data_IF_396742470689
#
_entry.id   IF_396742470689
#
_cell.length_a   1.000
_cell.length_b   1.000
_cell.length_c   1.000
_cell.angle_alpha   90.00
_cell.angle_beta   90.00
_cell.angle_gamma   90.00
#
_symmetry.space_group_name_H-M   'P 1'
#
loop_
_entity.id
_entity.type
_entity.pdbx_description
1 polymer ?
#
# COMPACT_ATOMS: atom_id res chain seq x y z
N UNK A 1 -6.72 -29.70 13.34
CA UNK A 1 -6.00 -28.82 13.74
C UNK A 1 -6.79 -27.28 13.98
N UNK A 2 -7.71 -27.01 13.49
CA UNK A 2 -8.55 -25.84 13.35
C UNK A 2 -9.41 -25.83 14.86
N UNK A 3 -10.21 -26.88 14.81
CA UNK A 3 -10.96 -26.94 16.34
C UNK A 3 -10.45 -26.87 17.50
N UNK A 4 -9.19 -26.68 17.24
CA UNK A 4 -7.92 -26.47 18.91
C UNK A 4 -7.34 -25.14 19.14
N UNK A 5 -7.69 -24.03 17.89
CA UNK A 5 -7.21 -22.80 17.90
C UNK A 5 -5.73 -22.69 17.49
N UNK A 6 -5.34 -23.74 16.71
CA UNK A 6 -3.97 -24.07 16.04
C UNK A 6 -3.60 -22.80 15.33
N UNK A 7 -4.36 -21.77 14.69
CA UNK A 7 -3.52 -20.88 13.91
C UNK A 7 -3.43 -19.49 14.92
N UNK A 8 -4.56 -19.19 16.10
CA UNK A 8 -4.30 -18.50 17.22
C UNK A 8 -2.94 -19.32 18.26
N UNK A 9 -2.86 -19.89 18.41
CA UNK A 9 -1.55 -20.60 19.04
C UNK A 9 -0.27 -20.10 18.55
N UNK A 10 -0.07 -20.73 17.25
CA UNK A 10 1.16 -20.72 16.19
C UNK A 10 1.41 -18.85 17.09
N UNK A 11 0.18 -17.88 15.99
CA UNK A 11 0.48 -16.34 16.35
C UNK A 11 1.35 -17.07 17.52
N UNK A 12 0.67 -16.97 18.62
CA UNK A 12 1.49 -16.07 20.03
C UNK A 12 2.90 -16.80 20.28
N UNK A 13 3.21 -17.98 19.45
CA UNK A 13 4.79 -18.34 19.45
C UNK A 13 5.72 -17.33 18.57
N UNK A 14 4.83 -16.92 17.45
CA UNK A 14 6.21 -15.90 16.54
C UNK A 14 6.94 -15.26 17.38
N UNK A 15 6.47 -14.68 18.74
CA UNK A 15 7.54 -14.04 19.47
C UNK A 15 8.62 -15.14 20.62
N UNK A 16 8.06 -16.05 20.37
CA UNK A 16 8.81 -17.30 21.25
C UNK A 16 10.88 -17.15 21.07
N UNK A 17 11.03 -16.58 22.46
CA UNK A 17 12.94 -17.13 22.61
C UNK A 17 13.46 -18.02 21.48
N UNK A 18 13.90 -17.77 20.53
CA UNK A 18 14.98 -18.85 19.55
C UNK A 18 16.10 -18.46 18.68
N UNK A 19 16.88 -18.22 19.71
CA UNK A 19 18.47 -17.96 18.62
C UNK A 19 18.49 -18.43 17.67
N UNK A 20 18.02 -19.41 16.81
CA UNK A 20 18.22 -20.13 15.71
C UNK A 20 17.29 -19.31 14.90
N UNK A 21 16.28 -18.86 15.00
CA UNK A 21 15.20 -17.83 14.55
C UNK A 21 14.36 -19.46 13.65
N UNK A 22 14.05 -20.41 13.85
CA UNK A 22 13.83 -21.91 13.20
C UNK A 22 12.45 -21.65 13.87
N UNK A 23 11.58 -21.40 14.91
CA UNK A 23 10.00 -21.54 15.44
C UNK A 23 9.59 -20.39 15.02
N UNK A 24 10.35 -18.94 14.40
CA UNK A 24 9.63 -17.69 13.89
C UNK A 24 8.67 -18.61 12.50
N UNK A 25 10.09 -19.25 11.80
CA UNK A 25 10.37 -19.44 10.65
C UNK A 25 9.13 -20.47 10.24
N UNK A 26 9.07 -22.02 10.73
CA UNK A 26 8.00 -22.91 10.93
C UNK A 26 7.03 -22.82 11.31
N UNK A 27 6.48 -21.64 12.33
CA UNK A 27 5.47 -21.20 12.71
C UNK A 27 5.01 -20.38 11.78
N UNK A 28 5.51 -19.28 10.61
CA UNK A 28 5.12 -18.73 9.90
C UNK A 28 4.15 -19.79 8.41
N UNK A 29 5.28 -20.28 8.11
CA UNK A 29 5.59 -21.60 6.80
C UNK A 29 3.42 -22.73 7.20
N UNK A 30 3.87 -22.61 8.54
CA UNK A 30 2.84 -23.87 9.04
C UNK A 30 1.04 -22.52 8.71
N UNK A 31 1.26 -21.43 9.43
CA UNK A 31 0.73 -20.53 9.40
C UNK A 31 0.10 -20.67 7.90
N UNK A 32 1.03 -19.96 7.03
CA UNK A 32 0.37 -20.03 5.82
C UNK A 32 -0.37 -20.82 5.20
N UNK A 33 0.73 -22.69 5.07
CA UNK A 33 -0.20 -23.50 4.51
C UNK A 33 -1.76 -23.30 5.47
N UNK A 34 -1.70 -23.27 6.31
CA UNK A 34 -3.57 -23.16 7.12
C UNK A 34 -4.08 -21.83 6.56
N UNK A 35 -3.77 -21.29 5.59
CA UNK A 35 -4.22 -19.99 5.39
C UNK A 35 -4.85 -20.64 3.60
N UNK A 36 -3.88 -21.10 3.21
CA UNK A 36 -3.83 -22.11 1.76
C UNK A 36 -5.02 -22.97 1.54
N UNK A 37 -4.68 -23.93 2.45
CA UNK A 37 -5.22 -25.62 2.94
C UNK A 37 -6.33 -25.80 3.45
N UNK A 38 -6.61 -24.54 4.18
CA UNK A 38 -7.81 -24.51 5.07
C UNK A 38 -8.57 -23.55 4.90
N UNK A 39 -9.67 -23.75 5.69
CA UNK A 39 -11.06 -22.77 5.89
C UNK A 39 -10.12 -21.17 5.91
N UNK A 40 -9.75 -20.42 5.22
CA UNK A 40 -8.79 -19.04 5.38
C UNK A 40 -10.01 -18.06 5.93
N UNK A 41 -11.23 -18.14 5.98
CA UNK A 41 -12.17 -17.33 6.87
C UNK A 41 -11.78 -17.74 8.53
N UNK A 42 -11.94 -19.23 8.61
CA UNK A 42 -11.88 -19.79 10.00
C UNK A 42 -10.29 -19.24 10.33
N UNK A 43 -9.26 -19.00 9.97
CA UNK A 43 -7.66 -19.16 10.00
C UNK A 43 -7.55 -17.20 10.36
N UNK A 44 -8.50 -16.67 9.95
CA UNK A 44 -8.40 -15.17 9.90
C UNK A 44 -8.94 -15.34 11.32
N UNK A 45 -10.31 -15.29 11.52
CA UNK A 45 -11.38 -15.19 12.50
C UNK A 45 -10.29 -15.78 13.95
N UNK A 46 -8.85 -16.99 13.88
CA UNK A 46 -8.37 -17.32 15.15
C UNK A 46 -7.19 -15.83 15.26
N UNK A 47 -7.01 -15.65 14.28
CA UNK A 47 -5.64 -14.49 14.03
C UNK A 47 -6.22 -12.79 14.66
N UNK A 48 -8.00 -12.95 14.32
CA UNK A 48 -8.38 -11.61 14.62
C UNK A 48 -8.63 -11.83 16.10
N UNK A 49 -7.93 -11.71 17.17
CA UNK A 49 -7.57 -11.23 18.62
C UNK A 49 -6.56 -10.08 18.77
N UNK A 50 -6.64 -9.78 19.76
CA UNK A 50 -5.49 -8.23 20.17
C UNK A 50 -4.51 -8.83 20.45
N UNK A 51 -3.71 -10.31 21.10
CA UNK A 51 -2.92 -10.75 21.39
C UNK A 51 -1.92 -11.30 20.39
N UNK A 52 -2.88 -12.51 19.41
CA UNK A 52 -2.10 -12.45 17.84
C UNK A 52 -1.95 -11.05 16.96
N UNK A 53 -2.71 -9.86 16.92
CA UNK A 53 -2.27 -8.36 16.15
C UNK A 53 -1.33 -8.37 16.82
N UNK A 54 -1.17 -8.00 18.20
CA UNK A 54 0.46 -7.34 18.97
C UNK A 54 1.00 -8.70 18.07
N UNK A 55 1.23 -9.88 18.65
CA UNK A 55 2.66 -10.85 18.09
C UNK A 55 3.08 -10.79 16.74
N UNK A 56 2.14 -10.70 15.88
CA UNK A 56 2.06 -10.18 13.95
C UNK A 56 2.97 -9.08 14.10
N UNK A 57 2.44 -7.97 14.56
CA UNK A 57 3.27 -6.65 14.95
C UNK A 57 4.38 -6.45 15.71
N UNK A 58 4.75 -6.91 16.30
CA UNK A 58 5.95 -6.81 17.06
C UNK A 58 7.03 -7.67 16.29
N UNK A 59 7.04 -9.22 15.89
CA UNK A 59 7.62 -10.09 15.03
C UNK A 59 8.14 -9.16 13.10
N UNK A 60 7.12 -8.54 12.97
CA UNK A 60 7.01 -7.53 11.92
C UNK A 60 8.13 -6.58 12.00
N UNK A 61 7.47 -6.12 13.42
CA UNK A 61 9.16 -4.71 13.86
C UNK A 61 10.06 -5.19 13.66
N UNK A 62 9.98 -6.20 14.33
CA UNK A 62 12.01 -6.98 15.06
C UNK A 62 12.40 -7.44 13.41
N UNK A 63 11.57 -7.85 12.63
CA UNK A 63 12.20 -8.10 11.02
C UNK A 63 12.66 -7.14 10.30
N UNK A 64 11.86 -6.01 10.34
CA UNK A 64 11.78 -4.56 9.34
C UNK A 64 13.17 -3.92 10.16
N UNK A 65 13.28 -3.77 11.56
CA UNK A 65 14.42 -3.24 12.12
C UNK A 65 15.79 -4.04 11.89
N UNK A 66 15.55 -5.26 12.05
CA UNK A 66 16.79 -6.12 12.62
C UNK A 66 16.93 -7.18 11.11
N UNK A 67 16.03 -7.37 10.42
CA UNK A 67 16.21 -8.25 9.55
C UNK A 67 16.30 -8.14 8.06
N UNK A 68 18.16 -8.19 8.24
CA UNK A 68 19.00 -8.07 6.98
C UNK A 68 18.87 -8.92 5.80
N UNK A 69 18.93 -10.02 6.18
CA UNK A 69 19.29 -11.14 5.63
C UNK A 69 17.97 -11.23 4.40
N UNK A 70 18.45 -11.58 2.89
CA UNK A 70 16.86 -12.03 1.79
C UNK A 70 16.08 -12.70 2.49
N UNK A 71 16.67 -13.43 3.36
CA UNK A 71 15.12 -14.53 4.00
C UNK A 71 14.19 -13.57 5.20
N UNK A 72 14.85 -13.00 6.00
CA UNK A 72 14.23 -12.48 6.68
C UNK A 72 13.31 -11.49 6.11
N UNK A 73 13.72 -10.29 5.32
CA UNK A 73 13.11 -10.03 4.02
C UNK A 73 12.08 -10.43 3.31
N UNK A 74 11.98 -11.69 3.30
CA UNK A 74 10.99 -12.36 2.79
C UNK A 74 9.72 -12.87 3.69
N UNK A 75 10.38 -13.32 4.54
CA UNK A 75 9.26 -13.43 6.10
C UNK A 75 8.59 -12.46 6.53
N UNK A 76 9.12 -10.95 6.46
CA UNK A 76 9.06 -9.72 6.54
C UNK A 76 7.81 -9.46 5.90
N UNK A 77 7.38 -9.82 4.59
CA UNK A 77 6.15 -9.50 3.48
C UNK A 77 5.46 -10.65 3.73
N UNK A 78 5.60 -12.18 4.23
CA UNK A 78 4.64 -13.28 4.18
C UNK A 78 3.83 -13.04 5.12
N UNK A 79 4.44 -12.24 6.34
CA UNK A 79 3.76 -11.75 7.63
C UNK A 79 2.82 -10.68 7.57
N UNK A 80 3.51 -9.47 6.21
CA UNK A 80 2.72 -8.42 6.02
C UNK A 80 1.36 -8.46 5.08
N UNK A 81 1.63 -10.32 4.20
CA UNK A 81 0.55 -10.59 3.63
C UNK A 81 -0.70 -11.23 4.45
N UNK A 82 -0.12 -11.76 5.82
CA UNK A 82 -1.13 -12.04 6.99
C UNK A 82 -1.83 -11.33 7.58
N UNK A 83 -0.75 -10.21 7.95
CA UNK A 83 -1.07 -9.02 8.30
C UNK A 83 -2.50 -8.09 7.59
N UNK A 84 -2.18 -8.63 6.27
CA UNK A 84 -3.20 -7.67 5.45
C UNK A 84 -4.75 -8.55 5.33
N UNK A 85 -4.47 -9.93 5.29
CA UNK A 85 -5.62 -10.79 5.01
C UNK A 85 -6.09 -10.52 6.68
N UNK A 86 -5.37 -10.47 7.66
CA UNK A 86 -7.02 -10.16 8.69
C UNK A 86 -7.24 -8.45 9.04
N UNK A 87 -6.38 -7.77 8.27
CA UNK A 87 -7.36 -6.14 8.12
C UNK A 87 -8.22 -6.65 7.30
N UNK A 88 -8.60 -7.44 6.43
CA UNK A 88 -9.54 -7.80 5.49
C UNK A 88 -10.91 -7.85 6.68
N UNK A 89 -10.34 -8.05 7.98
CA UNK A 89 -11.73 -8.94 8.61
C UNK A 89 -11.96 -7.17 9.72
N UNK A 90 -13.21 -7.24 9.68
CA UNK A 90 -13.26 -6.15 10.90
C UNK A 90 -14.07 -5.94 11.83
N UNK A 91 -13.53 -7.43 12.64
CA UNK A 91 -13.06 -7.57 13.81
C UNK A 91 -12.11 -7.81 14.43
N UNK A 92 -10.93 -7.84 13.43
CA UNK A 92 -9.65 -7.54 13.53
C UNK A 92 -8.93 -5.93 14.15
N UNK A 93 -8.58 -6.22 15.56
CA UNK A 93 -8.24 -5.22 16.03
C UNK A 93 -6.81 -4.11 16.03
N UNK A 94 -6.50 -4.50 14.90
CA UNK A 94 -5.93 -3.32 13.47
C UNK A 94 -5.48 -1.91 14.74
N UNK A 95 -6.79 -1.33 14.84
CA UNK A 95 -6.03 0.19 15.11
C UNK A 95 -6.05 0.35 17.10
N UNK A 96 -6.54 -0.84 17.80
CA UNK A 96 -6.14 -0.75 19.32
C UNK A 96 -4.77 -1.54 19.42
N UNK A 97 -4.24 -2.42 18.58
CA UNK A 97 -2.92 -2.75 18.28
C UNK A 97 -1.90 -1.50 18.17
N UNK A 98 -2.43 -0.41 17.21
CA UNK A 98 -1.16 0.11 16.43
C UNK A 98 -0.76 -0.21 15.76
N UNK A 99 -1.07 -1.27 14.82
CA UNK A 99 -0.59 -1.74 13.95
C UNK A 99 -1.15 -1.33 12.78
N UNK A 100 -2.44 -0.48 12.48
CA UNK A 100 -2.61 0.40 11.80
C UNK A 100 -1.53 1.78 11.12
N UNK A 101 -1.79 2.67 12.43
CA UNK A 101 -1.05 3.52 12.05
C UNK A 101 0.44 3.12 12.06
N UNK A 102 1.45 2.22 12.32
CA UNK A 102 2.63 1.90 11.83
C UNK A 102 2.58 1.48 10.32
N UNK A 103 1.71 0.74 9.72
CA UNK A 103 1.51 0.57 8.59
C UNK A 103 1.35 1.19 7.64
N UNK A 104 0.16 2.36 8.02
CA UNK A 104 0.27 3.85 6.87
C UNK A 104 1.63 4.34 6.82
N UNK A 105 2.04 4.63 8.17
CA UNK A 105 3.36 5.62 8.47
C UNK A 105 4.38 4.65 7.43
N UNK A 106 5.12 3.40 7.42
CA UNK A 106 5.45 2.55 6.11
C UNK A 106 5.11 2.72 5.14
N UNK A 107 3.93 2.95 4.62
CA UNK A 107 3.05 3.39 3.25
C UNK A 107 3.50 4.61 2.58
N UNK A 108 4.21 5.65 3.94
CA UNK A 108 3.76 7.23 3.23
C UNK A 108 5.63 7.48 3.53
N UNK A 109 6.57 6.58 3.90
CA UNK A 109 7.51 7.20 4.71
C UNK A 109 8.43 7.67 3.00
N UNK A 110 8.90 7.15 1.94
CA UNK A 110 9.55 6.99 1.13
C UNK A 110 9.39 8.57 0.29
N UNK A 111 8.37 8.71 0.33
CA UNK A 111 7.65 10.06 -0.20
C UNK A 111 7.36 11.05 0.58
N UNK A 112 6.74 11.02 2.06
CA UNK A 112 6.64 12.20 2.80
C UNK A 112 8.16 11.91 3.51
N UNK A 113 8.79 13.24 4.10
CA UNK A 113 10.15 13.30 4.26
C UNK A 113 10.31 13.90 5.54
N UNK A 114 9.39 13.08 6.22
CA UNK A 114 9.00 13.45 8.02
C UNK A 114 9.98 12.48 8.73
N UNK A 115 10.84 12.95 9.88
CA UNK A 115 11.50 11.84 10.75
C UNK A 115 10.13 11.28 11.31
N UNK A 116 9.63 10.13 11.42
CA UNK A 116 8.47 9.59 12.13
C UNK A 116 9.89 8.58 12.94
N UNK A 117 9.24 8.85 14.73
CA UNK A 117 10.07 7.93 15.49
C UNK A 117 9.68 6.35 15.47
N UNK A 118 8.81 5.87 15.08
CA UNK A 118 8.18 4.27 14.60
C UNK A 118 9.08 3.71 13.77
N UNK A 119 9.80 4.86 13.11
CA UNK A 119 10.69 4.09 11.69
C UNK A 119 11.99 4.44 12.08
N UNK A 120 12.86 4.81 13.58
CA UNK A 120 13.28 5.27 13.82
C UNK A 120 15.06 3.90 13.60
N UNK A 121 15.50 3.39 12.71
CA UNK A 121 16.22 2.60 12.43
C UNK A 121 16.01 1.43 11.05
N UNK A 122 14.93 1.84 10.50
CA UNK A 122 14.28 1.18 9.04
C UNK A 122 15.64 1.82 8.66
N UNK A 123 15.98 0.78 7.37
CA UNK A 123 17.29 1.27 6.22
C UNK A 123 16.20 0.28 5.02
N UNK A 124 15.76 1.01 4.22
CA UNK A 124 15.65 0.34 2.40
C UNK A 124 16.70 0.08 2.01
N UNK A 125 16.84 -0.62 1.27
CA UNK A 125 17.70 -0.96 0.09
C UNK A 125 17.77 -1.31 -1.13
N UNK A 126 16.32 -0.84 -1.26
CA UNK A 126 15.62 -1.06 -2.66
C UNK A 126 15.65 -2.19 -3.53
N UNK A 127 15.80 -3.66 -2.37
CA UNK A 127 15.95 -4.76 -3.14
C UNK A 127 14.62 -4.92 -3.90
N UNK A 128 14.78 -6.57 -4.12
CA UNK A 128 12.68 -6.64 -5.01
C UNK A 128 12.58 -7.07 -3.61
N UNK A 129 12.35 -7.24 -2.71
CA UNK A 129 11.73 -7.81 -1.14
C UNK A 129 11.25 -6.10 -1.09
N UNK A 130 11.70 -4.88 -0.71
CA UNK A 130 11.61 -4.21 -0.49
C UNK A 130 10.77 -3.15 -1.23
N UNK A 131 10.29 -3.93 -2.35
CA UNK A 131 9.83 -3.35 -3.91
C UNK A 131 8.10 -3.99 -3.26
N UNK A 132 8.64 -5.42 -3.16
CA UNK A 132 7.33 -6.20 -2.95
C UNK A 132 6.46 -5.76 -1.46
N UNK A 133 6.78 -5.06 -0.63
CA UNK A 133 6.61 -4.66 0.74
C UNK A 133 6.08 -3.11 0.39
N UNK A 134 6.82 -2.57 -0.08
CA UNK A 134 6.24 -1.35 -0.84
C UNK A 134 4.51 -1.45 -1.69
N UNK A 135 4.65 -2.60 -2.52
CA UNK A 135 3.37 -3.00 -3.32
C UNK A 135 2.15 -3.44 -1.98
N UNK A 136 2.75 -4.58 -0.89
CA UNK A 136 1.74 -4.95 -0.03
C UNK A 136 0.91 -3.81 1.15
N UNK A 137 2.24 -2.27 1.04
CA UNK A 137 1.72 -1.33 1.97
C UNK A 137 0.48 -0.36 1.53
N UNK A 138 0.76 -0.12 -0.32
CA UNK A 138 -0.27 0.36 -0.70
C UNK A 138 -1.61 -0.49 -0.50
N UNK A 139 -1.48 -1.62 -1.49
CA UNK A 139 -2.42 -2.44 -0.73
C UNK A 139 -3.37 -2.59 0.33
N UNK A 140 -2.50 -2.20 1.48
CA UNK A 140 -3.31 -2.57 2.80
C UNK A 140 -3.89 -1.12 3.43
N UNK A 141 -3.76 -0.19 2.54
CA UNK A 141 -3.95 1.34 2.86
C UNK A 141 -5.59 1.69 2.03
N UNK A 142 -5.34 0.70 0.67
CA UNK A 142 -6.70 0.69 0.05
C UNK A 142 -7.87 -0.55 0.81
N UNK A 143 -7.17 -1.51 1.60
CA UNK A 143 -7.96 -1.74 2.81
C UNK A 143 -8.49 -1.18 3.89
N UNK A 144 -7.76 -0.80 4.60
CA UNK A 144 -7.98 0.49 5.61
C UNK A 144 -8.70 1.57 4.83
N UNK A 145 -8.97 2.19 3.98
CA UNK A 145 -9.86 2.93 3.49
C UNK A 145 -11.98 2.53 3.36
N UNK A 146 -11.72 1.26 3.89
CA UNK A 146 -13.35 0.21 3.90
C UNK A 146 -13.68 0.87 4.84
N UNK A 147 -12.67 0.81 6.49
CA UNK A 147 -13.06 1.11 7.47
C UNK A 147 -12.91 2.52 8.12
N UNK A 148 -14.03 3.18 8.10
CA UNK A 148 -14.09 4.84 8.54
C UNK A 148 -13.51 5.37 9.84
N UNK A 149 -13.18 3.61 10.91
CA UNK A 149 -12.26 4.78 12.34
C UNK A 149 -10.87 4.63 11.14
N UNK A 150 -10.68 4.03 10.45
CA UNK A 150 -8.97 4.09 9.82
C UNK A 150 -8.88 5.24 8.90
N UNK A 151 -9.73 5.50 8.25
CA UNK A 151 -10.12 6.64 7.38
C UNK A 151 -8.96 7.99 8.32
N UNK A 152 -9.97 7.99 9.40
CA UNK A 152 -9.20 9.64 10.35
C UNK A 152 -7.69 9.63 9.89
N UNK A 153 -6.71 7.85 10.39
CA UNK A 153 -5.42 7.87 10.60
C UNK A 153 -5.15 7.92 9.10
N UNK A 154 -5.37 7.87 8.19
CA UNK A 154 -5.38 8.08 6.82
C UNK A 154 -5.08 9.73 6.42
N UNK A 155 -5.76 10.45 6.56
CA UNK A 155 -6.00 11.65 6.49
C UNK A 155 -4.95 12.15 7.49
N UNK A 156 -4.53 11.78 8.52
CA UNK A 156 -3.43 12.70 9.50
C UNK A 156 -1.91 12.08 9.53
N UNK A 157 -1.88 11.10 8.79
CA UNK A 157 -0.81 10.22 8.28
C UNK A 157 0.18 11.22 6.66
N UNK A 158 -0.20 11.59 6.02
CA UNK A 158 -0.24 12.15 4.98
C UNK A 158 0.09 11.22 3.88
N UNK A 159 -0.97 10.22 3.84
CA UNK A 159 -1.32 9.31 2.54
C UNK A 159 -1.85 10.10 1.43
N UNK A 160 -2.53 11.15 1.49
CA UNK A 160 -2.65 11.35 -0.14
C UNK A 160 -1.61 12.04 -0.41
N UNK A 161 -0.47 13.28 0.26
CA UNK A 161 0.28 14.02 -0.61
C UNK A 161 1.58 12.21 -0.73
N UNK A 162 1.35 11.14 -0.56
CA UNK A 162 2.19 10.94 -0.70
C UNK A 162 1.49 9.76 -1.47
N UNK A 163 0.58 9.45 -2.16
CA UNK A 163 0.09 9.13 -3.32
C UNK A 163 0.31 9.84 -4.42
N UNK A 164 0.07 10.78 -3.98
CA UNK A 164 -0.25 11.99 -5.03
C UNK A 164 1.48 11.89 -5.98
N UNK A 165 2.50 11.58 -5.11
CA UNK A 165 4.30 11.97 -5.31
C UNK A 165 3.89 11.28 -6.26
N UNK A 166 3.58 9.87 -6.70
CA UNK A 166 3.73 9.27 -7.86
C UNK A 166 2.89 9.75 -9.09
N UNK A 167 1.66 10.80 -8.90
CA UNK A 167 1.23 11.40 -10.43
C UNK A 167 2.03 11.94 -11.16
N UNK A 168 3.24 11.70 -11.49
CA UNK A 168 4.11 12.46 -12.60
C UNK A 168 4.88 11.78 -13.38
N UNK A 169 5.85 11.48 -14.51
CA UNK A 169 6.63 11.00 -15.23
C UNK A 169 7.73 10.49 -14.26
N UNK A 170 7.80 9.69 -14.15
CA UNK A 170 9.72 8.81 -13.52
C UNK A 170 10.69 9.78 -14.03
N UNK A 171 11.60 10.55 -13.20
CA UNK A 171 12.69 11.12 -13.55
C UNK A 171 13.80 9.82 -13.61
N UNK A 172 14.77 10.53 -14.38
CA UNK A 172 16.04 9.79 -13.93
C UNK A 172 16.04 8.81 -12.41
N UNK A 173 16.50 7.64 -12.36
CA UNK A 173 16.47 7.15 -10.81
C UNK A 173 18.16 7.88 -10.41
N UNK A 174 18.04 8.10 -9.24
CA UNK A 174 19.36 8.14 -8.22
C UNK A 174 19.44 6.83 -7.74
N UNK A 175 20.79 6.98 -7.69
CA UNK A 175 21.70 5.74 -7.31
C UNK A 175 21.06 4.81 -5.91
N UNK A 176 20.12 5.41 -5.59
CA UNK A 176 19.16 4.85 -4.16
C UNK A 176 17.74 5.03 -4.70
N UNK A 177 17.54 4.53 -5.51
CA UNK A 177 15.92 4.49 -6.24
C UNK A 177 15.23 3.40 -6.85
N UNK A 178 14.12 3.59 -6.84
CA UNK A 178 12.90 2.18 -7.89
C UNK A 178 13.73 2.74 -9.00
N UNK A 179 14.04 1.64 -9.59
CA UNK A 179 14.13 1.21 -10.97
C UNK A 179 13.03 1.67 -12.16
N UNK A 180 13.65 2.04 -13.20
CA UNK A 180 11.98 2.17 -13.83
C UNK A 180 10.88 1.55 -14.33
N UNK A 181 11.21 0.12 -14.17
CA UNK A 181 10.27 -0.31 -14.14
C UNK A 181 9.73 -0.69 -12.81
N UNK A 182 10.16 -0.98 -11.62
CA UNK A 182 9.67 -0.70 -10.36
C UNK A 182 8.62 0.63 -10.04
N UNK A 183 9.19 1.75 -10.49
CA UNK A 183 8.30 2.53 -10.43
C UNK A 183 7.43 3.00 -11.29
N UNK A 184 7.10 2.45 -12.33
CA UNK A 184 5.81 2.43 -13.13
C UNK A 184 4.71 1.63 -12.48
N UNK A 185 5.04 0.55 -12.10
CA UNK A 185 3.89 -0.48 -11.27
C UNK A 185 3.71 -0.02 -9.89
N UNK A 186 4.80 1.09 -9.19
CA UNK A 186 4.46 1.22 -7.81
C UNK A 186 3.52 2.95 -8.39
N UNK A 187 3.91 3.21 -9.28
CA UNK A 187 3.01 4.24 -9.73
C UNK A 187 1.59 4.30 -9.80
N UNK A 188 1.33 3.06 -10.93
CA UNK A 188 -0.27 2.51 -11.37
C UNK A 188 -0.66 2.16 -9.65
N UNK A 189 -0.02 1.36 -8.38
CA UNK A 189 -0.26 1.08 -7.16
C UNK A 189 -1.08 2.24 -6.57
N UNK A 190 -0.29 2.92 -6.43
CA UNK A 190 -0.28 4.19 -5.99
C UNK A 190 -1.74 5.11 -6.70
N UNK A 191 -1.71 5.20 -7.98
CA UNK A 191 -2.84 5.62 -8.35
C UNK A 191 -4.49 4.81 -8.42
N UNK A 192 -3.99 3.64 -8.61
CA UNK A 192 -5.18 2.64 -8.38
C UNK A 192 -5.67 3.10 -6.86
N UNK A 193 -4.80 3.22 -5.49
CA UNK A 193 -4.99 3.04 -4.38
C UNK A 193 -5.88 4.84 -4.19
N UNK A 194 -4.96 5.62 -4.77
CA UNK A 194 -5.82 7.21 -4.57
C UNK A 194 -7.30 7.22 -5.37
N UNK A 195 -7.18 6.13 -6.21
CA UNK A 195 -8.97 6.27 -6.82
C UNK A 195 -9.77 5.60 -5.37
N UNK A 196 -9.72 4.81 -4.45
CA UNK A 196 -10.04 4.41 -2.99
C UNK A 196 -10.01 5.48 -2.10
N UNK A 197 -8.88 6.16 -1.86
CA UNK A 197 -8.81 6.79 -0.61
C UNK A 197 -9.65 8.46 -1.40
N UNK A 198 -8.95 8.84 -2.56
CA UNK A 198 -9.46 9.96 -2.86
C UNK A 198 -11.00 10.28 -2.30
N UNK A 199 -11.85 9.91 -2.31
CA UNK A 199 -13.45 10.48 -2.46
C UNK A 199 -14.03 10.35 -0.79
N UNK A 200 -12.94 9.86 0.15
CA UNK A 200 -13.14 9.77 1.12
C UNK A 200 -11.83 11.01 2.40
N UNK A 201 -11.12 11.14 1.77
CA UNK A 201 -10.34 12.37 2.33
C UNK A 201 -10.69 13.72 0.98
N UNK A 202 -11.17 14.15 0.66
CA UNK A 202 -11.78 15.31 -0.55
C UNK A 202 -10.87 16.65 0.24
N UNK A 203 -11.14 16.77 1.77
CA UNK A 203 -10.55 18.23 2.14
C UNK A 203 -8.85 17.79 1.68
N UNK A 204 -8.27 16.97 1.78
CA UNK A 204 -6.66 16.81 1.55
C UNK A 204 -6.92 16.66 -0.02
N UNK A 205 -7.25 15.88 -0.82
CA UNK A 205 -7.17 16.00 -2.21
C UNK A 205 -7.32 17.53 -2.34
N UNK A 206 -8.01 18.41 -2.06
CA UNK A 206 -8.29 19.70 -2.47
C UNK A 206 -7.51 20.20 -2.28
N UNK A 207 -6.64 20.17 -0.78
CA UNK A 207 -5.60 20.92 -0.40
C UNK A 207 -3.93 20.89 -1.23
N UNK A 208 -4.22 19.26 -1.40
CA UNK A 208 -3.03 18.59 -2.33
C UNK A 208 -2.80 19.25 -3.92
N UNK A 209 -3.97 19.82 -3.87
CA UNK A 209 -3.81 19.96 -5.60
C UNK A 209 -4.08 18.96 -6.40
N UNK A 210 -4.73 18.31 -6.29
CA UNK A 210 -4.86 16.70 -6.90
C UNK A 210 -5.56 16.84 -8.13
N UNK A 211 -6.67 17.25 -8.28
CA UNK A 211 -7.20 17.84 -9.93
C UNK A 211 -6.15 18.19 -10.39
N UNK A 212 -4.94 19.61 -10.40
CA UNK A 212 -4.07 20.03 -11.21
C UNK A 212 -3.45 18.94 -11.60
N UNK A 213 -2.80 17.96 -10.35
CA UNK A 213 -1.74 16.97 -10.70
C UNK A 213 -2.03 15.81 -11.51
N UNK A 214 -3.53 15.58 -11.42
CA UNK A 214 -4.13 14.63 -12.36
C UNK A 214 -4.28 15.11 -13.72
N UNK A 215 -4.63 16.39 -13.42
CA UNK A 215 -4.50 16.60 -15.27
C UNK A 215 -3.18 16.60 -16.22
N UNK A 216 -2.64 17.39 -15.15
CA UNK A 216 -1.30 17.67 -16.13
C UNK A 216 -0.66 16.42 -16.37
N UNK A 217 -0.21 15.33 -15.39
CA UNK A 217 -0.55 13.93 -16.18
C UNK A 217 -1.15 13.29 -16.67
N UNK A 218 -2.34 13.62 -17.08
CA UNK A 218 -2.93 13.07 -18.22
C UNK A 218 -2.58 13.62 -19.28
N UNK A 219 -2.48 15.03 -19.09
CA UNK A 219 -1.28 15.81 -20.63
C UNK A 219 -0.20 15.24 -21.29
N UNK A 220 0.53 14.29 -19.89
CA UNK A 220 1.76 13.85 -20.48
C UNK A 220 1.74 12.26 -20.99
N UNK A 221 0.41 11.97 -20.60
CA UNK A 221 -0.39 10.56 -21.44
C UNK A 221 -0.64 10.80 -22.41
N UNK A 222 -1.10 12.10 -22.90
CA UNK A 222 -1.49 12.13 -24.21
C UNK A 222 -0.72 12.38 -24.86
N UNK A 223 0.30 13.05 -24.70
CA UNK A 223 1.77 13.74 -24.96
C UNK A 223 2.33 12.73 -26.49
N UNK A 224 2.69 13.07 -27.11
CA UNK A 224 3.35 11.94 -28.46
C UNK A 224 4.81 11.98 -27.61
N UNK A 225 5.37 12.22 -26.56
CA UNK A 225 6.70 12.15 -26.59
C UNK A 225 7.00 10.28 -26.36
N UNK A 226 8.02 10.11 -26.66
CA UNK A 226 9.02 8.95 -26.95
C UNK A 226 8.96 8.16 -25.39
N UNK A 227 7.45 7.31 -25.51
CA UNK A 227 7.86 6.80 -24.10
C UNK A 227 8.39 5.34 -23.85
N UNK A 228 9.90 4.77 -23.58
CA UNK A 228 10.28 3.44 -23.32
C UNK A 228 9.72 2.72 -21.86
N UNK A 229 8.43 3.03 -21.90
CA UNK A 229 8.34 2.09 -20.73
C UNK A 229 8.81 0.78 -20.73
N UNK A 230 8.96 0.15 -19.84
CA UNK A 230 10.11 -1.04 -19.28
C UNK A 230 8.74 -2.23 -19.24
N UNK A 231 6.93 -2.18 -18.98
CA UNK A 231 6.53 -2.68 -18.96
C UNK A 231 5.94 -2.67 -17.78
N UNK A 232 5.00 -2.83 -17.13
CA UNK A 232 4.03 -3.12 -15.96
C UNK A 232 3.67 -4.48 -15.77
N UNK A 233 3.47 -5.15 -14.64
CA UNK A 233 3.10 -6.11 -14.53
C UNK A 233 1.75 -5.92 -13.21
N UNK A 234 1.46 -4.72 -12.93
CA UNK A 234 0.18 -4.17 -12.41
C UNK A 234 -1.20 -4.98 -12.80
N UNK A 235 -1.50 -6.01 -11.98
CA UNK A 235 -2.91 -6.46 -12.60
C UNK A 235 -2.88 -7.14 -13.29
N UNK A 236 -1.63 -7.44 -14.52
CA UNK A 236 -1.45 -9.07 -15.53
C UNK A 236 -1.95 -7.94 -16.83
N UNK A 237 -2.16 -6.87 -16.43
CA UNK A 237 -3.15 -6.13 -18.14
C UNK A 237 -2.19 -4.78 -18.36
N UNK A 238 -0.78 -4.84 -18.07
CA UNK A 238 0.27 -3.78 -18.49
C UNK A 238 0.65 -3.99 -19.76
N UNK A 239 0.91 -3.16 -20.72
CA UNK A 239 1.44 -2.54 -21.80
C UNK A 239 2.82 -2.31 -21.66
N UNK A 240 3.86 -2.79 -22.74
CA UNK A 240 5.54 -2.24 -22.94
C UNK A 240 4.76 -0.54 -23.89
N UNK A 241 5.93 -0.20 -23.64
CA UNK A 241 6.29 1.23 -24.66
C UNK A 241 4.47 2.16 -24.86
N UNK A 242 3.81 2.41 -23.89
CA UNK A 242 2.71 2.98 -24.01
C UNK A 242 2.42 3.62 -21.90
N UNK A 243 1.52 4.80 -22.07
CA UNK A 243 0.97 4.98 -21.36
C UNK A 243 -0.49 5.10 -21.24
N UNK A 244 -1.41 4.03 -21.36
CA UNK A 244 -2.52 3.42 -21.42
C UNK A 244 -2.85 3.26 -19.89
N UNK A 245 -1.90 2.23 -19.33
CA UNK A 245 -2.38 2.16 -18.09
C UNK A 245 -2.15 3.34 -17.56
N UNK A 246 -1.79 4.55 -17.30
CA UNK A 246 -1.59 5.35 -16.16
C UNK A 246 -2.56 6.49 -16.23
N UNK A 247 -3.29 6.72 -17.76
CA UNK A 247 -4.38 7.09 -18.35
C UNK A 247 -5.35 6.94 -17.74
N UNK A 248 -5.67 5.44 -18.03
CA UNK A 248 -6.81 4.36 -17.02
C UNK A 248 -7.01 4.83 -15.79
N UNK A 249 -6.11 4.89 -14.61
CA UNK A 249 -6.29 4.50 -14.10
C UNK A 249 -6.14 6.13 -13.06
N UNK A 250 -5.21 7.37 -14.15
CA UNK A 250 -5.73 8.30 -13.38
C UNK A 250 -7.23 8.87 -13.82
N UNK A 251 -7.73 8.49 -15.12
CA UNK A 251 -9.08 8.75 -15.36
C UNK A 251 -10.19 7.90 -13.90
N UNK A 252 -9.59 6.96 -14.06
CA UNK A 252 -10.53 6.33 -12.73
C UNK A 252 -10.10 7.08 -11.35
N UNK A 253 -9.14 7.94 -10.84
CA UNK A 253 -9.02 8.77 -9.49
C UNK A 253 -9.77 10.03 -9.45
N UNK A 254 -10.03 10.61 -10.67
CA UNK A 254 -11.07 11.63 -11.02
C UNK A 254 -12.25 11.36 -11.24
N UNK A 255 -12.43 10.21 -11.95
CA UNK A 255 -14.10 9.57 -11.65
C UNK A 255 -14.59 9.47 -10.58
N UNK A 256 -13.85 8.85 -9.51
CA UNK A 256 -14.30 8.59 -8.46
C UNK A 256 -14.67 9.74 -6.97
N UNK A 257 -13.81 10.58 -7.64
CA UNK A 257 -13.84 11.97 -6.54
C UNK A 257 -15.13 12.57 -7.07
N UNK A 258 -15.14 12.89 -8.79
CA UNK A 258 -16.12 13.67 -9.54
C UNK A 258 -17.77 12.78 -9.22
N UNK A 259 -17.63 11.66 -9.14
CA UNK A 259 -18.93 10.83 -8.54
C UNK A 259 -19.22 11.32 -7.48
N UNK A 260 -18.71 11.75 -6.62
CA UNK A 260 -19.06 12.54 -5.09
C UNK A 260 -20.17 13.83 -5.28
N UNK A 261 -20.08 14.24 -6.68
CA UNK A 261 -21.18 15.37 -6.65
C UNK A 261 -20.55 16.67 -5.38
N UNK A 262 -18.99 16.71 -5.41
CA UNK A 262 -18.70 17.82 -4.47
C UNK A 262 -18.33 19.13 -5.30
N UNK A 263 -18.75 20.46 -5.10
CA UNK A 263 -18.97 21.43 -6.28
C UNK A 263 -17.96 22.13 -5.87
N UNK A 264 -16.96 21.72 -4.92
CA UNK A 264 -15.47 22.47 -4.93
C UNK A 264 -14.28 21.62 -5.87
N UNK A 265 -14.74 20.58 -6.08
CA UNK A 265 -14.12 19.30 -6.61
C UNK A 265 -14.44 19.68 -8.28
N UNK A 266 -15.76 19.61 -8.48
CA UNK A 266 -16.19 19.91 -9.60
C UNK A 266 -15.62 21.43 -10.51
N UNK A 267 -15.97 22.32 -9.86
CA UNK A 267 -15.70 23.50 -10.04
C UNK A 267 -14.27 23.64 -10.00
N UNK A 268 -13.67 23.69 -9.63
CA UNK A 268 -12.45 23.51 -9.25
C UNK A 268 -11.46 22.49 -10.66
N UNK A 269 -12.32 21.60 -11.34
CA UNK A 269 -11.65 20.49 -12.44
C UNK A 269 -12.25 21.62 -13.84
N UNK A 270 -13.79 22.01 -13.54
CA UNK A 270 -13.97 22.75 -14.58
C UNK A 270 -13.22 24.19 -15.28
N UNK A 271 -12.62 24.74 -13.91
CA UNK A 271 -12.04 26.07 -13.82
C UNK A 271 -10.81 25.67 -14.64
N UNK A 272 -10.22 24.43 -14.89
CA UNK A 272 -8.56 23.83 -14.94
C UNK A 272 -9.07 23.64 -16.48
N UNK A 273 -10.04 23.89 -17.57
CA UNK A 273 -10.56 23.21 -18.60
C UNK A 273 -10.37 21.82 -18.61
N UNK A 274 -10.29 20.82 -17.84
CA UNK A 274 -10.48 19.18 -17.89
C UNK A 274 -11.40 18.81 -18.59
N UNK A 275 -12.57 19.26 -19.05
CA UNK A 275 -14.24 18.87 -20.31
C UNK A 275 -12.90 19.10 -21.57
N UNK A 276 -11.88 20.21 -21.75
CA UNK A 276 -11.91 20.18 -23.16
C UNK A 276 -10.56 19.46 -23.27
N UNK A 277 -9.89 18.70 -22.10
CA UNK A 277 -8.56 17.88 -22.73
C UNK A 277 -9.69 16.49 -22.30
N UNK A 278 -10.20 16.04 -21.65
CA UNK A 278 -11.29 14.83 -21.40
C UNK A 278 -11.66 14.57 -23.12
N UNK A 279 -12.25 15.20 -23.27
CA UNK A 279 -12.53 15.56 -25.18
C UNK A 279 -11.77 15.00 -26.05
N UNK A 280 -10.22 15.81 -25.36
CA UNK A 280 -9.09 15.11 -26.36
C UNK A 280 -8.06 13.75 -26.05
N UNK A 281 -8.70 13.17 -24.84
CA UNK A 281 -7.97 11.90 -24.59
C UNK A 281 -8.90 10.44 -25.38
#
# INVERSE_FOLDING_TARGET
>A
MMKAGAARRLCLYLNGADPSGQLLLTSSEILWNLLENSSKEEVVHQLSSLECVHALKEVFVELLINGFRHYDRQLRNDLLVIATLVAETAAAPMIESGFTVLLIVLATFTEVKIPNPLLKGLKLTFSPEDFEMKKLLFNIIGIFSKDPHAVQLLSENDVMPALLYYVKPHKKPGFHDWSAAQYEELQLHAIAVLASVAPLLVDKYLSCQANTLLLVFLEWCIGQDPFFGQGNSFHGTGGRGNKLAQMRYSLRALKSVVSLYDDAVNLNLCDQGAISQLLAT
#
